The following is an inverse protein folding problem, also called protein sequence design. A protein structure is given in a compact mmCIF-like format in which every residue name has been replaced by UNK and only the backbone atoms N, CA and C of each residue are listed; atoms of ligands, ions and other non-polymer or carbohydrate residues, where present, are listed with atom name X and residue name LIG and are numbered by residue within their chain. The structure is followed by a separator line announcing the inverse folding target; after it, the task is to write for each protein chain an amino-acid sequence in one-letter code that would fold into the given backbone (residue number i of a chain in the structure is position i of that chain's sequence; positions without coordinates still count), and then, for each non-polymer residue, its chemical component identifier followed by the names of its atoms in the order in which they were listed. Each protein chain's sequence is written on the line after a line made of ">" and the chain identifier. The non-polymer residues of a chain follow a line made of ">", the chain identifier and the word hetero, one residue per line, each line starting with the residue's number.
data_IF_054479294186
#
_entry.id   IF_054479294186
#
_cell.length_a   1.000
_cell.length_b   1.000
_cell.length_c   1.000
_cell.angle_alpha   90.00
_cell.angle_beta   90.00
_cell.angle_gamma   90.00
#
_symmetry.space_group_name_H-M   'P 1'
#
loop_
_entity.id
_entity.type
_entity.pdbx_description
1 polymer ?
#
# COMPACT_ATOMS: atom_id res chain seq x y z
N UNK A 1 -17.73 -25.83 33.14
CA UNK A 1 -16.63 -24.54 32.84
C UNK A 1 -17.36 -23.52 32.03
N UNK A 2 -17.97 -22.58 32.76
CA UNK A 2 -18.38 -21.12 31.68
C UNK A 2 -16.76 -20.58 31.32
N UNK A 3 -16.55 -20.31 29.99
CA UNK A 3 -15.53 -19.49 29.63
C UNK A 3 -16.45 -18.14 30.22
N UNK A 4 -15.95 -17.60 31.31
CA UNK A 4 -16.08 -15.91 31.42
C UNK A 4 -16.17 -15.02 30.42
N UNK A 5 -17.25 -14.91 29.72
CA UNK A 5 -17.12 -14.08 28.08
C UNK A 5 -16.76 -12.90 28.67
N UNK A 6 -15.07 -12.22 28.12
CA UNK A 6 -14.65 -11.18 28.87
C UNK A 6 -14.93 -9.89 27.47
N UNK A 7 -16.20 -9.86 28.12
CA UNK A 7 -16.95 -8.62 27.15
C UNK A 7 -15.94 -7.64 26.74
N UNK A 8 -15.35 -6.74 25.40
CA UNK A 8 -14.32 -6.63 25.05
C UNK A 8 -14.54 -5.15 25.36
N UNK A 9 -13.92 -4.88 26.25
CA UNK A 9 -13.95 -3.23 27.32
C UNK A 9 -13.66 -2.77 25.71
N UNK A 10 -14.14 -1.54 25.91
CA UNK A 10 -14.27 -0.33 25.28
C UNK A 10 -12.57 0.06 25.45
N UNK A 11 -11.79 0.54 23.99
CA UNK A 11 -10.58 0.40 23.77
C UNK A 11 -9.40 1.07 25.12
N UNK A 12 -8.90 -0.01 25.21
CA UNK A 12 -8.30 0.27 26.26
C UNK A 12 -7.24 1.61 26.44
N UNK A 13 -7.40 2.62 27.19
CA UNK A 13 -6.62 3.91 27.38
C UNK A 13 -5.24 3.78 26.87
N UNK A 14 -4.52 2.62 27.48
CA UNK A 14 -3.12 2.30 27.20
C UNK A 14 -2.77 2.70 26.05
N UNK A 15 -3.79 2.08 24.89
CA UNK A 15 -3.29 2.30 23.46
C UNK A 15 -3.20 3.38 23.01
N UNK A 16 -3.75 4.85 23.73
CA UNK A 16 -3.43 6.18 23.73
C UNK A 16 -2.13 7.04 24.20
N UNK A 17 -0.93 6.05 24.71
CA UNK A 17 -0.29 6.19 25.43
C UNK A 17 0.87 6.83 24.09
N UNK A 18 1.99 7.90 24.18
CA UNK A 18 2.50 8.25 23.39
C UNK A 18 3.53 7.23 22.75
N UNK A 19 3.68 5.81 23.03
CA UNK A 19 4.52 5.26 22.40
C UNK A 19 3.59 4.41 21.32
N UNK A 20 2.33 4.41 21.24
CA UNK A 20 1.57 4.31 20.03
C UNK A 20 1.09 5.08 18.97
N UNK A 21 1.62 6.55 19.50
CA UNK A 21 1.11 7.36 18.33
C UNK A 21 1.64 7.56 17.04
N UNK A 22 2.43 6.59 16.93
CA UNK A 22 2.90 6.21 15.26
C UNK A 22 1.95 5.63 14.54
N UNK A 23 1.39 4.39 15.33
CA UNK A 23 0.79 3.37 14.67
C UNK A 23 -1.35 4.23 14.88
N UNK A 24 -1.18 5.13 15.40
CA UNK A 24 -2.53 5.98 15.12
C UNK A 24 -2.64 7.22 14.17
N UNK A 25 -1.28 7.18 14.01
CA UNK A 25 -1.06 7.85 12.70
C UNK A 25 -1.02 7.61 11.30
N UNK A 26 -0.83 6.34 11.32
CA UNK A 26 -0.94 5.41 10.34
C UNK A 26 -2.18 5.12 10.03
N UNK A 27 -2.93 4.71 10.99
CA UNK A 27 -4.40 4.50 11.10
C UNK A 27 -5.41 5.34 10.22
N UNK A 28 -4.79 6.58 11.00
CA UNK A 28 -5.42 7.99 10.59
C UNK A 28 -5.23 8.25 9.22
N UNK A 29 -3.65 8.04 8.89
CA UNK A 29 -3.37 8.11 7.10
C UNK A 29 -4.72 6.86 6.48
N UNK A 30 -4.41 5.76 6.64
CA UNK A 30 -4.77 5.32 5.80
C UNK A 30 -6.44 5.78 6.05
N UNK A 31 -6.95 6.08 6.88
CA UNK A 31 -8.46 6.45 6.74
C UNK A 31 -8.30 7.45 5.99
N UNK A 32 -7.59 8.63 6.32
CA UNK A 32 -7.46 9.69 4.98
C UNK A 32 -7.58 9.28 3.68
N UNK A 33 -6.86 8.37 3.41
CA UNK A 33 -6.33 8.40 1.92
C UNK A 33 -7.62 7.17 1.37
N UNK A 34 -8.38 6.76 2.51
CA UNK A 34 -9.54 5.88 1.84
C UNK A 34 -10.75 6.50 1.36
N UNK A 35 -10.97 8.18 1.04
CA UNK A 35 -11.80 8.56 0.54
C UNK A 35 -11.60 9.62 -0.50
N UNK A 36 -9.91 9.12 -0.58
CA UNK A 36 -9.21 9.95 -1.97
C UNK A 36 -9.63 9.00 -3.26
N UNK A 37 -10.29 9.91 -3.95
CA UNK A 37 -10.45 9.19 -5.55
C UNK A 37 -9.48 8.76 -6.13
N UNK A 38 -9.46 7.23 -6.63
CA UNK A 38 -8.39 6.46 -7.30
C UNK A 38 -7.29 7.24 -8.05
N UNK A 39 -8.02 8.00 -8.92
CA UNK A 39 -7.32 9.26 -10.18
C UNK A 39 -6.30 9.78 -9.17
N UNK A 40 -6.70 10.22 -7.87
CA UNK A 40 -5.31 11.17 -7.70
C UNK A 40 -4.33 10.30 -6.76
N UNK A 41 -4.94 9.17 -6.07
CA UNK A 41 -3.78 8.13 -5.66
C UNK A 41 -3.16 7.36 -6.70
N UNK A 42 -3.29 6.96 -7.90
CA UNK A 42 -2.83 6.71 -8.98
C UNK A 42 -1.79 7.94 -9.71
N UNK A 43 -2.11 9.29 -9.66
CA UNK A 43 -0.91 10.34 -9.82
C UNK A 43 -0.18 10.33 -8.71
N UNK A 44 -1.06 10.16 -7.37
CA UNK A 44 0.78 10.16 -6.22
C UNK A 44 1.79 9.15 -6.59
N UNK A 45 1.33 7.79 -6.76
CA UNK A 45 1.49 6.85 -6.70
C UNK A 45 2.58 7.06 -7.86
N UNK A 46 1.87 7.76 -8.88
CA UNK A 46 2.96 7.80 -10.15
C UNK A 46 4.39 8.65 -10.02
N UNK A 47 4.30 9.68 -9.35
CA UNK A 47 5.25 10.43 -8.56
C UNK A 47 5.71 9.82 -7.38
N UNK A 48 5.65 9.45 -6.73
CA UNK A 48 6.66 8.51 -5.52
C UNK A 48 7.03 7.36 -6.55
N UNK A 49 6.13 6.54 -7.13
CA UNK A 49 6.97 4.97 -7.63
C UNK A 49 8.13 6.16 -8.58
N UNK A 50 8.78 7.02 -8.76
CA UNK A 50 9.33 8.04 -9.57
C UNK A 50 10.83 8.09 -8.67
N UNK A 51 10.77 8.24 -7.65
CA UNK A 51 11.45 8.32 -6.05
C UNK A 51 11.67 7.06 -6.14
N UNK A 52 11.90 5.78 -6.20
CA UNK A 52 11.66 4.45 -6.03
C UNK A 52 13.42 3.99 -6.17
N UNK A 53 13.78 3.99 -7.54
CA UNK A 53 15.58 4.07 -7.25
C UNK A 53 16.63 5.14 -6.06
N UNK A 54 16.05 6.20 -5.66
CA UNK A 54 16.93 6.45 -5.13
C UNK A 54 16.56 6.43 -3.24
N UNK A 55 15.14 6.05 -2.80
CA UNK A 55 14.75 5.55 -2.03
C UNK A 55 15.16 4.58 -1.24
N UNK A 56 14.90 3.61 -2.32
CA UNK A 56 15.40 1.80 -2.03
C UNK A 56 16.29 1.24 -3.29
N UNK A 57 17.43 1.90 -3.25
CA UNK A 57 18.07 1.25 -4.15
C UNK A 57 18.63 -0.25 -4.51
N UNK A 58 18.34 -0.83 -3.34
CA UNK A 58 18.50 -2.53 -3.28
C UNK A 58 17.05 -3.40 -3.62
N UNK A 59 15.53 -2.82 -3.52
CA UNK A 59 14.72 -3.41 -3.92
C UNK A 59 14.75 -2.82 -5.43
N UNK A 60 15.03 -1.81 -5.98
CA UNK A 60 14.96 -1.04 -7.43
C UNK A 60 16.04 -2.32 -7.91
N UNK A 61 17.44 -2.56 -7.59
CA UNK A 61 18.24 -3.53 -8.27
C UNK A 61 17.73 -5.17 -8.25
N UNK A 62 17.23 -5.68 -7.32
CA UNK A 62 16.74 -7.05 -7.02
C UNK A 62 15.54 -6.98 -8.31
N UNK A 63 14.40 -6.03 -8.34
CA UNK A 63 13.51 -6.27 -9.39
C UNK A 63 13.85 -6.11 -10.60
N UNK A 64 14.83 -5.09 -10.73
CA UNK A 64 15.85 -5.16 -12.43
C UNK A 64 16.57 -6.68 -12.36
N UNK A 65 16.91 -7.00 -11.69
CA UNK A 65 17.28 -8.23 -11.84
C UNK A 65 16.68 -9.32 -12.28
N UNK A 66 15.43 -9.32 -11.66
CA UNK A 66 14.16 -10.69 -11.85
C UNK A 66 13.89 -10.43 -13.17
N UNK A 67 13.47 -8.86 -13.36
CA UNK A 67 13.20 -8.74 -15.25
C UNK A 67 14.09 -9.10 -16.18
N UNK A 68 15.65 -8.90 -15.85
CA UNK A 68 16.39 -9.66 -17.01
C UNK A 68 16.59 -11.17 -16.71
N UNK A 69 16.47 -12.21 -15.59
CA UNK A 69 16.48 -13.38 -15.71
C UNK A 69 15.13 -13.77 -15.81
N UNK A 70 14.08 -13.38 -15.84
CA UNK A 70 12.67 -13.81 -15.97
C UNK A 70 12.21 -13.82 -17.20
N UNK A 71 12.28 -12.42 -17.77
CA UNK A 71 11.94 -12.16 -19.60
C UNK A 71 13.32 -11.42 -20.45
N UNK A 72 14.03 -13.03 -20.42
CA UNK A 72 15.35 -12.56 -21.29
C UNK A 72 14.99 -12.12 -22.47
N UNK A 73 13.85 -12.28 -23.21
CA UNK A 73 13.86 -12.19 -24.23
C UNK A 73 13.22 -10.20 -24.99
N UNK A 74 13.02 -9.48 -23.82
CA UNK A 74 12.54 -8.46 -24.11
C UNK A 74 13.59 -7.36 -23.86
N UNK A 75 13.76 -6.39 -24.59
CA UNK A 75 15.11 -4.94 -24.57
C UNK A 75 14.51 -4.75 -23.21
N UNK A 76 15.62 -4.20 -23.62
CA UNK A 76 16.24 -3.54 -21.80
C UNK A 76 15.01 -2.36 -21.75
N UNK A 77 14.57 -1.76 -22.77
CA UNK A 77 13.57 -0.27 -22.86
C UNK A 77 12.48 -1.29 -22.20
N UNK A 78 12.02 -1.84 -22.92
CA UNK A 78 11.09 -3.03 -22.08
C UNK A 78 10.69 -3.41 -21.04
N UNK A 79 12.04 -4.05 -20.31
CA UNK A 79 12.46 -4.48 -19.30
C UNK A 79 12.00 -3.10 -18.47
N UNK A 80 12.60 -1.80 -18.79
CA UNK A 80 12.41 -0.67 -17.68
C UNK A 80 11.09 -0.12 -17.49
N UNK A 81 10.65 -0.45 -18.61
CA UNK A 81 8.91 -0.18 -18.77
C UNK A 81 8.11 -0.72 -17.77
N UNK A 82 8.42 -2.01 -17.41
CA UNK A 82 8.16 -3.15 -16.84
C UNK A 82 8.22 -2.72 -15.55
N UNK A 83 9.30 -2.45 -15.03
CA UNK A 83 10.03 -2.28 -13.58
C UNK A 83 9.68 -0.98 -13.03
N UNK A 84 9.25 0.15 -13.95
CA UNK A 84 8.45 1.56 -13.77
C UNK A 84 7.54 1.38 -13.14
N UNK A 85 6.48 0.41 -13.73
CA UNK A 85 4.78 -0.19 -13.75
C UNK A 85 5.24 -0.91 -12.34
N UNK A 86 5.66 -2.00 -12.11
CA UNK A 86 5.82 -2.54 -11.18
C UNK A 86 6.30 -1.73 -10.12
N UNK A 87 6.57 -0.64 -10.16
CA UNK A 87 7.04 0.22 -8.60
C UNK A 87 5.52 0.93 -8.40
N UNK A 88 4.89 1.37 -9.65
CA UNK A 88 3.46 2.41 -9.68
C UNK A 88 2.62 1.30 -9.19
N UNK A 89 2.46 0.48 -9.31
CA UNK A 89 1.34 -0.66 -8.94
C UNK A 89 1.61 -0.61 -7.55
N UNK A 90 3.32 -1.36 -7.25
CA UNK A 90 3.55 -1.57 -5.38
C UNK A 90 3.38 -0.11 -4.73
N UNK A 91 3.60 1.36 -5.24
CA UNK A 91 2.93 1.80 -4.43
C UNK A 91 1.59 2.43 -4.50
N UNK A 92 0.75 2.30 -5.83
CA UNK A 92 -0.54 2.27 -5.57
C UNK A 92 -1.55 1.37 -5.05
N UNK A 93 -0.59 0.26 -4.82
CA UNK A 93 -1.59 -0.64 -3.62
C UNK A 93 -1.36 -0.63 -2.30
N UNK A 94 -0.22 -0.14 -1.55
CA UNK A 94 0.30 0.22 -0.53
C UNK A 94 -0.77 1.83 -0.01
N UNK A 95 -0.92 2.94 -0.95
CA UNK A 95 -1.75 3.67 -0.96
C UNK A 95 -3.28 3.55 -0.49
N UNK A 96 -3.64 2.33 -1.67
CA UNK A 96 -5.03 2.00 -1.82
C UNK A 96 -5.21 1.00 -0.78
N UNK A 97 -4.42 0.50 0.31
CA UNK A 97 -4.45 -0.12 1.16
C UNK A 97 -5.81 0.09 1.88
N UNK A 98 -6.09 1.53 2.57
CA UNK A 98 -7.25 1.97 3.42
C UNK A 98 -8.26 1.50 3.16
N UNK A 99 -8.24 1.87 1.85
CA UNK A 99 -9.71 1.53 0.52
C UNK A 99 -9.91 0.16 0.85
N UNK A 100 -9.09 -0.51 0.84
CA UNK A 100 -9.55 -2.21 0.90
C UNK A 100 -9.96 -2.16 2.32
N UNK A 101 -9.31 -1.56 2.87
CA UNK A 101 -9.44 -2.28 4.60
C UNK A 101 -10.85 -1.61 5.03
N UNK A 102 -10.95 -0.24 4.84
CA UNK A 102 -11.69 0.52 6.03
C UNK A 102 -13.46 0.89 5.13
N UNK A 103 -13.24 0.54 3.55
CA UNK A 103 -14.27 0.43 2.46
C UNK A 103 -15.30 -0.84 2.62
N UNK A 104 -16.47 -0.53 2.58
CA UNK A 104 -18.02 -1.55 2.42
C UNK A 104 -17.25 -2.34 0.96
N UNK A 105 -17.92 -3.42 1.05
CA UNK A 105 -17.81 -4.75 0.16
C UNK A 105 -18.49 -4.21 -1.17
N UNK A 106 -19.71 -3.48 -0.81
CA UNK A 106 -20.56 -2.86 -1.86
C UNK A 106 -19.88 -1.86 -2.64
N UNK A 107 -18.91 -0.85 -1.90
CA UNK A 107 -17.57 0.08 -2.66
C UNK A 107 -17.07 -0.88 -3.64
N UNK A 108 -16.23 -1.79 -3.01
CA UNK A 108 -15.28 -2.61 -3.59
C UNK A 108 -15.89 -3.20 -4.85
N UNK A 109 -16.93 -3.63 -4.86
CA UNK A 109 -17.15 -4.61 -6.00
C UNK A 109 -17.29 -3.82 -6.95
N UNK A 110 -17.75 -2.09 -7.02
CA UNK A 110 -18.14 -1.36 -7.50
C UNK A 110 -17.03 -0.77 -8.48
N UNK A 111 -15.61 -1.47 -7.81
CA UNK A 111 -14.08 -1.02 -7.86
C UNK A 111 -13.30 -1.95 -8.76
N UNK A 112 -14.09 -3.34 -9.10
CA UNK A 112 -13.52 -4.23 -10.27
C UNK A 112 -14.50 -4.39 -11.29
N UNK A 113 -15.34 -4.08 -11.65
CA UNK A 113 -15.85 -3.60 -12.84
C UNK A 113 -15.46 -2.50 -13.38
#
# INVERSE_FOLDING_TARGET
>A
MPLSADTPSALDRRLLAPRHWGSWLALGLLWLLSFLPRRLLGLLAAGLARLAPWLNRKRWHIAQTNLALCYPGLDAARRRTLLRRHFHVLVFCLLDLGTLWLRSSSRLARLGR
#
